data_IF_962450524848
#
_entry.id   IF_962450524848
#
_cell.length_a   1.000
_cell.length_b   1.000
_cell.length_c   1.000
_cell.angle_alpha   90.00
_cell.angle_beta   90.00
_cell.angle_gamma   90.00
#
_symmetry.space_group_name_H-M   'P 1'
#
loop_
_entity.id
_entity.type
_entity.pdbx_description
1 polymer ?
#
# COMPACT_ATOMS: atom_id res chain seq x y z
N UNK A 1 25.28 -14.62 -9.68
CA UNK A 1 23.75 -14.27 -9.17
C UNK A 1 23.83 -12.16 -9.51
N UNK A 2 22.35 -12.14 -9.87
CA UNK A 2 22.07 -10.95 -10.72
C UNK A 2 22.05 -9.87 -9.45
N UNK A 3 23.06 -8.53 -9.85
CA UNK A 3 22.47 -7.48 -8.76
C UNK A 3 21.52 -7.01 -8.76
N UNK A 4 20.24 -7.22 -8.24
CA UNK A 4 18.91 -7.04 -8.02
C UNK A 4 19.23 -5.80 -7.47
N UNK A 5 19.22 -4.81 -7.82
CA UNK A 5 19.00 -3.01 -7.76
C UNK A 5 17.90 -2.28 -7.01
N UNK A 6 17.68 -2.25 -5.92
CA UNK A 6 16.24 -1.65 -5.46
C UNK A 6 16.27 -0.44 -5.79
N UNK A 7 15.06 0.01 -6.60
CA UNK A 7 14.64 1.36 -7.41
C UNK A 7 13.56 1.48 -6.44
N UNK A 8 13.29 2.27 -5.79
CA UNK A 8 11.99 2.88 -5.43
C UNK A 8 11.56 4.11 -6.11
N UNK A 9 10.30 4.24 -6.57
CA UNK A 9 9.83 5.36 -7.46
C UNK A 9 9.82 6.56 -6.43
N UNK A 10 10.05 7.40 -6.77
CA UNK A 10 10.58 8.63 -5.95
C UNK A 10 8.89 9.08 -5.83
N UNK A 11 7.84 9.29 -6.64
CA UNK A 11 6.79 9.98 -6.81
C UNK A 11 5.57 8.96 -6.14
N UNK A 12 6.16 8.19 -5.55
CA UNK A 12 4.95 7.03 -4.85
C UNK A 12 3.76 6.69 -5.53
N UNK A 13 3.68 7.25 -6.95
CA UNK A 13 2.58 7.19 -8.03
C UNK A 13 2.43 5.11 -7.98
N UNK A 14 3.51 4.44 -8.02
CA UNK A 14 3.49 2.88 -8.41
C UNK A 14 2.51 2.30 -6.96
N UNK A 15 2.37 3.24 -5.54
CA UNK A 15 1.63 2.57 -4.50
C UNK A 15 0.48 3.26 -4.72
N UNK A 16 -0.46 4.16 -5.80
CA UNK A 16 -1.37 4.37 -5.75
C UNK A 16 -2.36 3.68 -6.37
N UNK A 17 -1.53 2.68 -7.42
CA UNK A 17 -2.25 1.69 -8.32
C UNK A 17 -2.42 0.47 -7.37
N UNK A 18 -1.63 -0.01 -6.60
CA UNK A 18 -1.91 -0.55 -5.58
C UNK A 18 -3.27 -0.64 -4.60
N UNK A 19 -2.84 0.63 -4.42
CA UNK A 19 -4.29 1.17 -3.16
C UNK A 19 -5.50 1.30 -3.77
N UNK A 20 -5.59 1.29 -4.82
CA UNK A 20 -6.65 1.73 -5.59
C UNK A 20 -7.92 0.50 -5.95
N UNK A 21 -6.87 -0.85 -6.05
CA UNK A 21 -7.80 -2.26 -6.11
C UNK A 21 -7.85 -2.58 -4.79
N UNK A 22 -6.93 -2.44 -3.61
CA UNK A 22 -7.75 -3.12 -2.32
C UNK A 22 -8.71 -1.61 -1.87
N UNK A 23 -8.89 -1.12 -2.28
CA UNK A 23 -9.64 -0.12 -1.79
C UNK A 23 -11.80 -0.38 -2.58
N UNK A 24 -11.24 -0.57 -3.61
CA UNK A 24 -12.55 -1.53 -4.27
C UNK A 24 -12.78 -2.59 -4.24
N UNK A 25 -12.00 -3.70 -3.91
CA UNK A 25 -11.95 -4.82 -3.16
C UNK A 25 -12.54 -4.90 -1.92
N UNK A 26 -12.15 -3.82 -0.60
CA UNK A 26 -12.89 -3.41 0.24
C UNK A 26 -14.67 -2.63 0.53
N UNK A 27 -14.81 -2.16 -0.79
CA UNK A 27 -15.67 -1.57 -1.16
C UNK A 27 -17.13 -2.15 -1.68
N UNK A 28 -16.73 -3.12 -2.52
CA UNK A 28 -17.60 -4.58 -2.84
C UNK A 28 -18.35 -5.20 -1.71
N UNK A 29 -17.65 -5.97 -1.04
CA UNK A 29 -18.69 -6.58 0.42
C UNK A 29 -18.87 -5.47 1.42
N UNK A 30 -18.57 -4.41 1.52
CA UNK A 30 -19.27 -3.00 1.89
C UNK A 30 -20.93 -2.90 1.49
N UNK A 31 -20.16 -2.54 0.14
CA UNK A 31 -21.31 -2.58 -1.02
C UNK A 31 -22.44 -3.21 -0.68
N UNK A 32 -22.32 -4.80 -0.80
CA UNK A 32 -22.93 -5.85 -0.85
C UNK A 32 -23.55 -6.09 0.35
N UNK A 33 -22.71 -5.97 1.38
CA UNK A 33 -23.71 -5.94 2.81
C UNK A 33 -24.50 -4.78 3.39
N UNK A 34 -24.22 -3.14 2.37
CA UNK A 34 -25.05 -2.13 2.87
C UNK A 34 -26.45 -2.08 1.51
N UNK A 35 -26.82 -3.48 0.73
CA UNK A 35 -27.69 -3.33 -0.01
C UNK A 35 -28.71 -3.31 0.82
N UNK A 36 -29.59 -2.46 0.26
CA UNK A 36 -30.81 -2.17 0.89
C UNK A 36 -31.70 -3.46 1.05
N UNK A 37 -31.91 -3.80 2.45
CA UNK A 37 -32.80 -4.93 2.37
C UNK A 37 -33.96 -4.37 2.40
N UNK A 38 -35.08 -4.75 1.53
CA UNK A 38 -36.14 -4.59 1.54
C UNK A 38 -37.14 -4.67 2.29
N UNK A 39 -37.42 -3.74 3.53
CA UNK A 39 -38.12 -4.30 5.11
C UNK A 39 -39.54 -4.11 4.04
N UNK A 40 -39.84 -5.23 3.63
CA UNK A 40 -41.53 -5.72 3.31
C UNK A 40 -41.89 -5.51 4.58
N UNK A 41 -42.67 -3.91 4.48
CA UNK A 41 -43.61 -3.14 4.96
C UNK A 41 -44.98 -4.31 6.17
N UNK A 42 -44.37 -5.12 6.47
CA UNK A 42 -45.28 -5.65 7.56
C UNK A 42 -46.77 -4.67 7.58
N UNK A 43 -48.08 -4.96 7.13
CA UNK A 43 -48.74 -3.80 7.60
C UNK A 43 -49.37 -4.68 8.74
N UNK A 44 -48.72 -3.67 9.98
CA UNK A 44 -49.74 -4.29 11.28
C UNK A 44 -51.00 -3.58 11.08
N UNK A 45 -51.82 -4.50 11.61
CA UNK A 45 -53.31 -4.21 11.66
C UNK A 45 -53.85 -3.32 12.48
N UNK A 46 -53.82 -2.31 12.41
CA UNK A 46 -54.62 -1.13 13.65
C UNK A 46 -55.41 -1.49 13.90
N UNK A 47 -55.14 -1.38 15.74
CA UNK A 47 -56.15 -2.06 16.57
C UNK A 47 -57.30 -1.22 16.54
N UNK A 48 -58.51 -1.76 15.94
CA UNK A 48 -59.81 -1.08 15.98
C UNK A 48 -60.11 -1.71 17.58
N UNK A 49 -61.54 -1.12 18.14
CA UNK A 49 -61.20 -1.13 19.82
C UNK A 49 -61.74 -2.32 20.27
N UNK A 50 -61.52 -3.71 19.86
CA UNK A 50 -62.04 -4.84 20.63
C UNK A 50 -61.20 -5.73 20.69
N UNK A 51 -60.65 -6.82 22.04
CA UNK A 51 -59.65 -7.47 22.69
C UNK A 51 -58.65 -6.78 23.33
N UNK A 52 -58.17 -7.26 24.26
CA UNK A 52 -57.26 -6.61 25.22
C UNK A 52 -55.50 -7.72 25.10
N UNK A 53 -55.05 -6.19 24.77
CA UNK A 53 -53.61 -6.78 24.28
C UNK A 53 -52.62 -6.08 25.11
N UNK A 54 -52.71 -7.18 26.40
CA UNK A 54 -51.77 -7.27 27.39
C UNK A 54 -50.79 -8.12 27.17
N UNK A 55 -50.65 -9.28 26.67
CA UNK A 55 -49.36 -9.51 26.04
C UNK A 55 -48.42 -8.92 25.14
N UNK A 56 -48.75 -8.77 23.99
CA UNK A 56 -48.42 -8.29 23.11
C UNK A 56 -47.84 -6.70 23.10
N UNK A 57 -48.20 -6.09 23.90
CA UNK A 57 -47.76 -4.21 24.13
C UNK A 57 -46.05 -4.34 24.42
N UNK A 58 -45.47 -4.99 25.52
CA UNK A 58 -44.11 -4.75 25.75
C UNK A 58 -43.32 -5.15 24.33
N UNK A 59 -43.38 -6.18 23.07
CA UNK A 59 -42.78 -6.24 22.18
C UNK A 59 -43.21 -5.00 21.17
N UNK A 60 -43.68 -4.62 21.52
CA UNK A 60 -44.14 -3.42 20.04
C UNK A 60 -42.77 -2.05 21.09
N UNK A 61 -43.16 -1.68 22.56
CA UNK A 61 -42.27 -1.01 22.50
C UNK A 61 -40.40 -0.78 22.72
N UNK A 62 -40.27 -2.27 22.64
CA UNK A 62 -39.02 -2.83 22.47
C UNK A 62 -38.52 -2.36 21.14
N UNK A 63 -39.33 -3.07 20.27
CA UNK A 63 -38.73 -2.38 18.93
C UNK A 63 -38.56 -1.04 18.58
N UNK A 64 -39.29 -0.01 19.33
CA UNK A 64 -39.65 1.08 18.93
C UNK A 64 -38.46 1.75 19.51
N UNK A 65 -38.07 1.14 21.11
CA UNK A 65 -37.50 1.88 21.37
C UNK A 65 -35.43 1.93 21.29
N UNK A 66 -35.02 0.98 20.06
CA UNK A 66 -33.50 1.30 19.38
C UNK A 66 -34.07 2.02 18.45
N UNK A 67 -34.89 2.15 17.97
CA UNK A 67 -35.56 2.20 16.01
C UNK A 67 -34.85 3.59 15.26
N UNK A 68 -34.70 4.91 16.36
CA UNK A 68 -34.24 5.44 15.92
C UNK A 68 -32.21 5.42 16.20
N UNK A 69 -31.93 4.77 16.73
CA UNK A 69 -30.48 4.46 16.97
C UNK A 69 -30.01 3.60 15.53
N UNK A 70 -31.13 2.57 15.19
CA UNK A 70 -31.14 1.72 13.92
C UNK A 70 -31.26 2.49 12.56
N UNK A 71 -31.82 3.17 12.45
CA UNK A 71 -32.03 4.19 11.07
C UNK A 71 -31.19 5.30 11.26
N UNK A 72 -30.59 5.59 12.34
CA UNK A 72 -28.94 6.56 12.11
C UNK A 72 -27.66 6.26 11.93
N UNK A 73 -27.71 4.45 12.68
CA UNK A 73 -26.55 3.43 11.84
C UNK A 73 -26.79 3.36 10.37
N UNK A 74 -28.21 3.14 10.32
CA UNK A 74 -28.35 2.93 8.48
C UNK A 74 -27.81 4.44 7.39
N UNK A 75 -28.51 5.45 8.42
CA UNK A 75 -27.90 6.99 7.59
C UNK A 75 -26.75 6.85 7.55
N UNK A 76 -26.17 6.94 8.92
CA UNK A 76 -24.45 6.93 9.04
C UNK A 76 -23.49 6.20 8.10
N UNK A 77 -24.18 4.98 7.83
CA UNK A 77 -23.24 3.94 7.15
C UNK A 77 -23.47 4.49 5.52
N UNK A 78 -24.68 4.78 5.19
CA UNK A 78 -24.81 5.56 3.50
C UNK A 78 -23.77 6.62 3.27
N UNK A 79 -24.04 7.44 4.86
CA UNK A 79 -23.34 9.03 4.18
C UNK A 79 -21.62 8.48 4.36
N UNK A 80 -21.22 7.25 5.31
CA UNK A 80 -19.73 6.71 5.12
C UNK A 80 -19.87 6.22 3.46
N UNK A 81 -20.89 5.18 3.00
CA UNK A 81 -20.30 5.00 1.39
C UNK A 81 -20.55 5.88 0.48
N UNK A 82 -21.01 7.07 0.69
CA UNK A 82 -20.81 8.26 -0.80
C UNK A 82 -19.28 9.07 -0.13
N UNK A 83 -19.05 9.22 1.29
CA UNK A 83 -17.73 9.65 1.54
C UNK A 83 -16.55 8.90 0.85
N UNK A 84 -16.60 7.65 1.05
CA UNK A 84 -15.62 6.32 0.31
C UNK A 84 -15.70 6.52 -0.99
N UNK A 85 -16.93 6.68 -1.54
CA UNK A 85 -16.97 6.22 -3.14
C UNK A 85 -16.25 7.83 -3.55
N UNK A 86 -16.68 9.27 -3.05
CA UNK A 86 -15.79 10.42 -3.32
C UNK A 86 -14.56 9.96 -3.37
N UNK A 87 -14.02 9.67 -1.93
CA UNK A 87 -12.72 9.31 -1.80
C UNK A 87 -11.84 8.32 -2.88
N UNK A 88 -12.54 7.44 -3.19
CA UNK A 88 -12.21 6.90 -4.35
C UNK A 88 -12.03 7.22 -6.17
N UNK A 89 -12.97 8.40 -6.33
CA UNK A 89 -13.37 8.90 -6.95
C UNK A 89 -12.00 10.19 -7.29
N UNK A 90 -11.59 10.75 -5.96
CA UNK A 90 -10.62 11.60 -5.97
C UNK A 90 -9.25 11.14 -5.92
N UNK A 91 -8.87 9.63 -5.83
CA UNK A 91 -8.28 8.68 -5.94
C UNK A 91 -7.58 8.72 -7.38
N UNK A 92 -9.05 8.46 -7.89
CA UNK A 92 -8.52 7.82 -9.63
C UNK A 92 -8.46 9.23 -9.91
N UNK A 93 -8.98 10.03 -10.00
CA UNK A 93 -8.28 11.30 -10.21
C UNK A 93 -7.70 11.70 -10.30
N UNK A 94 -6.68 11.57 -9.37
CA UNK A 94 -5.45 11.78 -8.69
C UNK A 94 -4.40 11.24 -9.39
N UNK A 95 -4.48 9.45 -9.58
CA UNK A 95 -4.20 8.75 -11.01
C UNK A 95 -4.02 9.20 -12.17
N UNK A 96 -4.82 9.68 -12.75
CA UNK A 96 -4.99 10.26 -13.73
C UNK A 96 -4.42 11.53 -14.32
N UNK A 97 -4.01 12.02 -13.39
CA UNK A 97 -3.33 13.44 -13.40
C UNK A 97 -1.22 12.76 -13.39
N UNK A 98 -1.57 12.03 -13.08
CA UNK A 98 0.13 11.65 -13.30
C UNK A 98 0.60 11.17 -14.56
N UNK A 99 1.43 12.06 -14.89
CA UNK A 99 2.26 11.92 -16.31
C UNK A 99 2.96 10.78 -16.12
N UNK A 100 2.92 9.46 -16.91
CA UNK A 100 3.74 8.65 -17.07
C UNK A 100 5.04 9.04 -17.06
N UNK A 101 6.11 9.61 -16.23
CA UNK A 101 7.09 9.18 -16.50
C UNK A 101 8.05 8.46 -16.62
N UNK A 102 7.94 7.29 -17.64
CA UNK A 102 8.28 6.06 -17.60
C UNK A 102 8.48 6.47 -18.55
N UNK A 103 9.31 7.37 -19.12
CA UNK A 103 10.06 7.80 -20.43
C UNK A 103 10.12 6.99 -20.94
N UNK A 104 9.54 5.88 -22.14
CA UNK A 104 10.30 4.81 -22.68
C UNK A 104 11.30 5.53 -23.54
N UNK A 105 12.24 5.45 -23.33
CA UNK A 105 13.73 6.00 -23.79
C UNK A 105 13.79 5.99 -24.86
N UNK A 106 13.25 6.22 -26.10
CA UNK A 106 13.53 6.10 -27.40
C UNK A 106 14.73 6.50 -28.05
N UNK A 107 15.84 5.61 -27.90
CA UNK A 107 17.08 6.30 -28.66
C UNK A 107 17.27 6.58 -30.10
N UNK A 108 16.43 6.43 -30.56
CA UNK A 108 16.03 7.10 -32.06
C UNK A 108 15.57 8.20 -32.03
N UNK A 109 15.02 8.78 -30.81
CA UNK A 109 14.51 10.41 -30.40
C UNK A 109 15.56 11.24 -30.58
N UNK A 110 16.59 10.89 -30.18
CA UNK A 110 17.77 11.48 -30.61
C UNK A 110 18.43 12.08 -31.63
N UNK A 111 18.39 10.74 -32.44
CA UNK A 111 18.13 10.85 -34.35
C UNK A 111 17.39 11.83 -35.14
N UNK A 112 15.89 11.93 -34.49
CA UNK A 112 15.08 12.67 -34.93
C UNK A 112 14.34 12.23 -36.61
N UNK A 113 14.31 11.08 -36.23
CA UNK A 113 13.55 9.55 -37.05
C UNK A 113 12.11 9.44 -36.96
N UNK A 114 11.00 9.55 -37.69
CA UNK A 114 9.68 8.58 -37.67
C UNK A 114 9.76 7.13 -38.21
N UNK A 115 8.79 6.80 -37.27
CA UNK A 115 9.36 4.96 -36.25
C UNK A 115 8.48 4.00 -37.28
N UNK A 116 7.77 4.25 -38.12
CA UNK A 116 6.57 3.48 -38.49
C UNK A 116 6.70 1.94 -39.12
N UNK A 117 8.09 1.79 -39.52
CA UNK A 117 8.29 -0.01 -40.17
C UNK A 117 9.80 -0.78 -40.32
N UNK A 118 10.95 0.32 -40.75
CA UNK A 118 12.14 -0.17 -40.39
C UNK A 118 12.97 -0.31 -39.35
N UNK A 119 12.18 -0.15 -38.14
CA UNK A 119 12.88 0.40 -37.03
C UNK A 119 13.20 -1.81 -36.25
N UNK A 120 12.74 -2.69 -36.40
CA UNK A 120 13.15 -4.14 -36.09
C UNK A 120 14.44 -4.21 -36.35
N UNK A 121 14.57 -4.08 -37.71
CA UNK A 121 15.48 -4.10 -38.61
C UNK A 121 16.71 -3.51 -38.31
N UNK A 122 16.66 -1.92 -38.52
CA UNK A 122 17.93 -1.29 -38.36
C UNK A 122 18.34 -1.06 -36.91
N UNK A 123 17.28 -1.73 -35.71
CA UNK A 123 17.68 -1.92 -34.65
C UNK A 123 18.91 -3.68 -34.14
N UNK A 124 18.31 -4.75 -35.30
CA UNK A 124 19.08 -5.44 -35.20
C UNK A 124 20.16 -5.42 -36.20
N UNK A 125 20.55 -4.58 -37.08
CA UNK A 125 21.68 -4.06 -37.36
C UNK A 125 22.64 -3.48 -36.73
N UNK A 126 22.39 -2.48 -36.06
CA UNK A 126 22.93 -1.82 -35.06
C UNK A 126 23.29 -2.53 -33.90
N UNK A 127 22.73 -3.54 -33.21
CA UNK A 127 23.05 -4.52 -32.14
C UNK A 127 24.47 -5.34 -33.06
N UNK A 128 24.01 -6.07 -34.24
CA UNK A 128 25.27 -7.01 -35.05
C UNK A 128 25.81 -5.87 -36.05
N UNK A 129 25.87 -4.24 -35.68
CA UNK A 129 27.08 -3.55 -35.57
C UNK A 129 28.22 -3.50 -34.22
N UNK A 130 27.24 -2.78 -33.40
CA UNK A 130 27.90 -3.06 -32.08
C UNK A 130 28.76 -4.26 -31.38
N UNK A 131 28.09 -5.69 -31.51
CA UNK A 131 28.61 -6.85 -31.66
C UNK A 131 29.82 -7.31 -32.39
N UNK A 132 30.26 -6.80 -33.28
CA UNK A 132 31.69 -6.69 -34.14
C UNK A 132 32.13 -6.09 -34.18
N UNK A 133 31.65 -5.06 -34.06
CA UNK A 133 33.23 -3.67 -33.30
C UNK A 133 33.79 -3.89 -32.39
N UNK A 134 33.04 -3.56 -31.45
CA UNK A 134 33.29 -3.93 -29.64
C UNK A 134 33.65 -5.07 -29.26
N UNK A 135 35.18 -5.22 -29.02
CA UNK A 135 35.59 -6.84 -28.25
C UNK A 135 34.67 -6.98 -26.75
N UNK A 136 34.13 -6.30 -26.60
CA UNK A 136 33.16 -6.39 -25.48
C UNK A 136 32.09 -6.86 -25.17
N UNK A 137 31.75 -6.30 -26.18
CA UNK A 137 30.36 -6.42 -26.72
C UNK A 137 29.91 -7.34 -27.25
N UNK A 138 30.92 -8.33 -28.01
CA UNK A 138 31.09 -9.38 -28.66
C UNK A 138 31.34 -10.92 -27.89
N UNK A 139 32.21 -10.38 -26.26
CA UNK A 139 32.30 -11.22 -25.17
C UNK A 139 30.93 -11.58 -24.67
N UNK A 140 30.14 -10.25 -24.30
CA UNK A 140 28.91 -10.09 -23.46
C UNK A 140 28.10 -10.98 -24.64
N UNK A 141 27.71 -10.79 -25.73
CA UNK A 141 27.50 -11.38 -26.96
C UNK A 141 26.85 -13.31 -26.59
N UNK A 142 28.64 -13.73 -26.65
CA UNK A 142 28.84 -15.07 -26.21
C UNK A 142 28.49 -15.63 -24.91
N UNK A 143 28.11 -14.81 -24.11
CA UNK A 143 27.59 -14.74 -22.42
C UNK A 143 26.25 -14.94 -21.98
N UNK A 144 25.95 -14.00 -22.68
CA UNK A 144 24.81 -13.30 -22.17
C UNK A 144 23.62 -13.42 -23.54
N UNK A 145 24.07 -13.30 -24.74
CA UNK A 145 23.27 -13.41 -26.24
C UNK A 145 22.37 -11.58 -26.19
N UNK A 146 23.29 -10.68 -25.83
CA UNK A 146 22.88 -9.39 -25.97
C UNK A 146 24.41 -8.55 -25.82
N UNK A 147 24.28 -7.78 -27.04
CA UNK A 147 25.55 -6.74 -27.11
C UNK A 147 25.96 -5.91 -25.74
N UNK A 148 24.50 -5.93 -24.70
CA UNK A 148 25.02 -4.62 -23.80
C UNK A 148 25.71 -5.62 -22.27
N UNK A 149 25.69 -6.84 -22.52
CA UNK A 149 26.19 -7.96 -21.29
C UNK A 149 24.80 -7.96 -20.42
N UNK A 150 25.33 -8.12 -19.03
CA UNK A 150 23.97 -8.23 -18.09
C UNK A 150 22.57 -7.64 -17.66
N UNK A 151 21.84 -7.74 -17.95
CA UNK A 151 20.47 -7.16 -17.94
C UNK A 151 20.31 -6.83 -16.21
N UNK A 152 20.86 -5.73 -15.80
CA UNK A 152 19.87 -5.69 -14.10
C UNK A 152 18.49 -5.68 -14.81
N UNK A 153 17.96 -6.49 -14.13
CA UNK A 153 16.44 -6.12 -13.39
C UNK A 153 16.30 -5.76 -12.34
N UNK A 154 15.52 -4.57 -12.38
CA UNK A 154 15.40 -3.53 -11.29
C UNK A 154 13.88 -3.93 -11.22
N UNK A 155 13.57 -4.49 -10.13
CA UNK A 155 12.49 -4.83 -9.45
C UNK A 155 12.10 -3.58 -8.45
N UNK A 156 10.50 -2.99 -9.19
CA UNK A 156 10.28 -1.80 -8.37
C UNK A 156 9.38 -2.51 -7.36
N UNK A 157 9.49 -1.91 -6.36
CA UNK A 157 8.42 -2.43 -5.15
C UNK A 157 8.04 -1.29 -5.01
N UNK A 158 6.49 -1.42 -4.79
CA UNK A 158 5.87 -0.50 -4.70
C UNK A 158 5.49 0.30 -2.63
N UNK A 159 6.54 -0.42 -2.14
CA UNK A 159 6.57 -0.01 -0.75
C UNK A 159 6.86 1.15 -0.54
N UNK A 160 6.37 2.14 0.36
CA UNK A 160 6.35 3.54 0.62
C UNK A 160 7.91 3.57 1.31
N UNK A 161 8.81 4.63 0.78
CA UNK A 161 9.94 4.36 1.27
C UNK A 161 10.07 4.97 3.03
N UNK A 162 8.95 5.56 3.52
CA UNK A 162 8.66 5.46 4.98
C UNK A 162 8.81 4.78 5.94
N UNK A 163 8.24 3.30 5.13
CA UNK A 163 8.14 2.10 6.03
C UNK A 163 9.31 0.95 5.55
N UNK A 164 10.25 1.53 4.61
CA UNK A 164 11.28 0.58 4.75
C UNK A 164 12.84 1.60 5.87
N UNK A 165 12.47 2.80 5.61
CA UNK A 165 13.45 3.38 6.88
C UNK A 165 13.31 2.76 8.03
N UNK A 166 11.99 2.42 8.71
CA UNK A 166 11.67 2.30 9.95
C UNK A 166 12.21 0.87 9.93
N UNK A 167 12.38 -0.17 8.96
CA UNK A 167 13.00 -1.36 9.62
C UNK A 167 14.94 -1.03 9.85
N UNK A 168 15.05 -0.54 8.93
CA UNK A 168 16.49 0.38 9.25
C UNK A 168 17.00 0.58 10.36
N UNK A 169 15.95 1.87 11.56
CA UNK A 169 16.10 2.03 12.79
C UNK A 169 15.75 1.59 13.82
N UNK A 170 15.94 0.36 13.37
CA UNK A 170 16.13 -0.98 14.12
C UNK A 170 16.99 -1.78 14.52
N UNK A 171 17.81 -1.82 13.41
CA UNK A 171 18.94 -2.24 13.31
C UNK A 171 20.48 -1.60 14.03
N UNK A 172 19.85 0.38 13.78
CA UNK A 172 20.46 1.07 14.24
C UNK A 172 20.70 1.32 15.87
N UNK A 173 19.71 0.84 16.44
CA UNK A 173 19.16 0.97 17.96
C UNK A 173 20.51 -0.37 18.48
N UNK A 174 20.11 -1.36 17.75
CA UNK A 174 21.12 -3.01 17.81
C UNK A 174 22.50 -2.33 17.88
N UNK A 175 22.83 -1.77 16.77
CA UNK A 175 24.38 -1.48 16.34
C UNK A 175 24.94 -0.25 17.64
N UNK A 176 24.37 0.58 18.37
CA UNK A 176 24.85 1.72 19.20
C UNK A 176 24.74 1.05 20.77
N UNK A 177 23.71 0.14 20.62
CA UNK A 177 24.25 -0.67 22.25
C UNK A 177 24.92 -1.44 22.54
N UNK A 178 25.68 -2.03 21.34
CA UNK A 178 27.20 -2.74 21.45
C UNK A 178 28.45 -2.14 21.56
N UNK A 179 28.90 -0.65 21.60
CA UNK A 179 29.25 0.08 21.57
C UNK A 179 29.65 0.81 23.17
N UNK A 180 28.45 0.85 23.36
CA UNK A 180 28.31 1.39 24.79
C UNK A 180 28.63 0.62 26.19
N UNK A 181 28.50 -0.70 25.91
CA UNK A 181 28.94 -2.34 26.42
C UNK A 181 30.22 -2.15 26.81
N UNK A 182 30.51 -1.80 25.65
CA UNK A 182 32.74 -2.24 25.77
C UNK A 182 33.67 -1.34 26.68
N UNK A 183 32.83 0.10 26.92
CA UNK A 183 33.71 0.82 27.98
C UNK A 183 32.66 1.13 29.28
N UNK A 184 32.32 0.00 29.51
CA UNK A 184 31.27 -0.15 31.28
C UNK A 184 32.15 -1.06 31.81
N UNK A 185 32.94 -2.10 31.63
CA UNK A 185 33.53 -3.05 32.16
C UNK A 185 35.07 -3.03 32.80
N UNK A 186 35.26 -1.66 32.29
CA UNK A 186 36.61 -1.08 32.53
C UNK A 186 36.55 -0.49 33.75
N UNK A 187 35.92 -0.30 34.75
CA UNK A 187 35.45 1.18 35.39
C UNK A 187 34.66 0.07 36.58
N UNK A 188 35.15 0.19 37.92
CA UNK A 188 34.96 -0.41 38.94
C UNK A 188 35.22 -1.80 39.77
N UNK A 189 36.11 -1.11 40.36
CA UNK A 189 36.45 -2.39 41.80
C UNK A 189 35.80 -2.29 42.85
N UNK A 190 35.72 -3.06 43.93
CA UNK A 190 34.77 -3.99 44.03
C UNK A 190 34.30 -2.90 45.70
N UNK A 191 32.60 -2.96 45.66
CA UNK A 191 31.62 -1.95 46.55
C UNK A 191 32.20 -3.04 47.86
N UNK A 192 32.08 -1.92 48.84
CA UNK A 192 32.24 -2.45 50.34
C UNK A 192 30.70 -2.46 51.12
N UNK A 193 31.07 -2.91 51.60
CA UNK A 193 29.44 -3.31 52.66
C UNK A 193 29.17 -2.54 53.51
N UNK A 194 28.35 -1.37 54.26
CA UNK A 194 28.27 -0.79 55.34
C UNK A 194 26.80 -1.02 55.19
N UNK A 195 26.09 -1.43 56.03
CA UNK A 195 25.18 -1.91 56.66
C UNK A 195 23.76 -0.79 57.04
N UNK A 196 22.79 -0.80 57.43
CA UNK A 196 21.75 0.21 57.37
C UNK A 196 21.80 1.00 58.98
N UNK A 197 21.64 1.96 58.86
CA UNK A 197 20.99 3.02 60.58
C UNK A 197 19.54 3.18 60.44
N UNK A 198 18.92 3.04 61.40
CA UNK A 198 17.48 3.33 61.46
C UNK A 198 16.79 4.97 61.12
N UNK A 199 15.92 4.81 60.62
CA UNK A 199 15.08 6.02 60.48
C UNK A 199 14.53 6.24 62.27
N UNK A 200 14.88 7.61 62.89
CA UNK A 200 13.64 7.82 64.18
C UNK A 200 12.57 9.13 63.72
N UNK A 201 11.69 8.81 63.71
CA UNK A 201 10.64 10.44 63.90
C UNK A 201 10.26 11.04 62.15
#
# INVERSE_FOLDING_TARGET
MSEMKLEYDEGGEMFLYFIVPVYAFILLPVTYWLWPKIEERKIVPHPTDTYDFAPYRNKYRLLHANEHNRKRQAILTKIGLVVACIFLLILIYRVSLIKIENGEYDPFAVLGVDQEAPIKKFKEIAEAYKTLTDEEARENWREYGNPDGRRVVRVGFAIPKWFVDRQNLSAQFYGVNRVTRSKSTAAGGPANIKRPQQLSL
#
